data_IF_766505247583
#
_entry.id   IF_766505247583
#
_cell.length_a   1.000
_cell.length_b   1.000
_cell.length_c   1.000
_cell.angle_alpha   90.00
_cell.angle_beta   90.00
_cell.angle_gamma   90.00
#
_symmetry.space_group_name_H-M   'P 1'
#
loop_
_entity.id
_entity.type
_entity.pdbx_description
1 polymer ?
#
# COMPACT_ATOMS: atom_id res chain seq x y z
N UNK A 1 -3.88 -4.54 -15.30
CA UNK A 1 -4.47 -3.74 -16.05
C UNK A 1 -3.98 -2.41 -16.84
N UNK A 2 -3.89 -1.51 -16.24
CA UNK A 2 -3.11 -0.46 -17.09
C UNK A 2 -2.08 -0.11 -18.18
N UNK A 3 -1.27 -1.10 -17.10
CA UNK A 3 -0.29 -1.71 -18.68
C UNK A 3 -0.46 -2.61 -19.89
N UNK A 4 -1.67 -3.13 -19.41
CA UNK A 4 -2.34 -4.00 -20.44
C UNK A 4 -2.96 -2.96 -21.54
N UNK A 5 -3.43 -1.95 -21.40
CA UNK A 5 -4.06 -0.74 -21.59
C UNK A 5 -2.93 0.11 -22.46
N UNK A 6 -1.28 0.05 -22.45
CA UNK A 6 -0.68 0.51 -22.59
C UNK A 6 -0.64 1.85 -22.36
N UNK A 7 -0.45 2.24 -21.20
CA UNK A 7 -1.27 3.72 -19.74
C UNK A 7 0.88 3.24 -19.42
N UNK A 8 1.33 3.87 -19.33
CA UNK A 8 2.52 4.05 -18.33
C UNK A 8 2.00 4.73 -17.02
N UNK A 9 2.61 4.40 -16.04
CA UNK A 9 1.97 4.27 -14.94
C UNK A 9 3.23 4.49 -13.92
N UNK A 10 3.08 6.07 -13.16
CA UNK A 10 3.86 6.54 -12.24
C UNK A 10 3.26 6.23 -10.48
N UNK A 11 3.02 5.45 -9.65
CA UNK A 11 2.77 5.49 -8.31
C UNK A 11 3.45 5.85 -7.38
N UNK A 12 2.71 6.18 -6.31
CA UNK A 12 3.58 6.80 -5.56
C UNK A 12 2.84 6.67 -3.87
N UNK A 13 3.46 6.39 -3.08
CA UNK A 13 3.00 6.15 -1.41
C UNK A 13 3.86 6.29 -0.62
N UNK A 14 4.21 6.88 0.53
CA UNK A 14 4.52 7.37 1.55
C UNK A 14 4.77 5.62 2.59
N UNK A 15 4.42 5.06 2.41
CA UNK A 15 4.42 3.44 2.81
C UNK A 15 5.29 2.77 2.43
N UNK A 16 6.24 2.02 2.72
CA UNK A 16 7.29 1.11 2.28
C UNK A 16 6.70 -0.54 1.57
N UNK A 17 5.33 -0.83 2.15
CA UNK A 17 4.38 -1.98 2.34
C UNK A 17 4.10 -1.68 0.68
N UNK A 18 3.34 -0.77 0.56
CA UNK A 18 2.34 0.06 -0.63
C UNK A 18 3.56 0.01 -1.89
N UNK A 19 4.89 1.35 -1.91
CA UNK A 19 5.69 0.72 -2.83
C UNK A 19 6.65 -0.46 -3.12
N UNK A 20 7.03 -1.27 -1.83
CA UNK A 20 7.54 -3.11 -2.45
C UNK A 20 6.64 -2.91 -3.43
N UNK A 21 5.00 -3.43 -3.02
CA UNK A 21 4.17 -4.01 -3.72
C UNK A 21 3.96 -3.30 -5.22
N UNK A 22 3.94 -2.29 -5.16
CA UNK A 22 3.99 -1.19 -6.88
C UNK A 22 5.67 -2.00 -7.28
N UNK A 23 6.48 -1.75 -6.91
CA UNK A 23 7.49 -2.34 -7.22
C UNK A 23 7.66 -3.50 -7.98
N UNK A 24 6.88 -4.53 -6.90
CA UNK A 24 7.03 -6.22 -7.64
C UNK A 24 5.59 -6.07 -9.03
N UNK A 25 5.05 -5.06 -8.87
CA UNK A 25 3.57 -5.81 -9.67
C UNK A 25 3.63 -4.59 -10.82
N UNK A 26 4.15 -3.45 -10.55
CA UNK A 26 4.25 -2.03 -11.30
C UNK A 26 4.97 -1.93 -12.41
N UNK A 27 6.31 -1.35 -11.29
CA UNK A 27 7.52 -1.70 -11.74
C UNK A 27 8.20 -2.53 -12.89
N UNK A 28 8.22 -3.60 -12.36
CA UNK A 28 8.86 -5.13 -12.87
C UNK A 28 8.01 -5.40 -13.97
N UNK A 29 8.98 -5.55 -15.06
CA UNK A 29 8.21 -5.79 -16.42
C UNK A 29 8.48 -7.50 -16.66
N UNK A 30 9.55 -8.20 -16.40
CA UNK A 30 10.16 -9.25 -16.12
C UNK A 30 10.73 -10.61 -15.37
N UNK A 31 11.16 -9.71 -14.35
CA UNK A 31 11.27 -10.76 -13.19
C UNK A 31 10.02 -11.54 -12.52
N UNK A 32 10.32 -12.40 -12.38
CA UNK A 32 9.81 -13.94 -11.68
C UNK A 32 10.92 -14.32 -10.45
N UNK A 33 9.94 -15.32 -9.59
CA UNK A 33 10.85 -15.95 -8.96
C UNK A 33 10.82 -17.63 -9.35
N UNK A 34 12.10 -17.93 -9.07
CA UNK A 34 12.55 -19.25 -9.56
C UNK A 34 12.32 -20.26 -8.26
N UNK A 35 12.18 -21.42 -8.59
CA UNK A 35 11.61 -22.15 -7.65
C UNK A 35 12.95 -22.77 -6.80
N UNK A 36 14.09 -22.53 -7.36
CA UNK A 36 15.59 -22.11 -6.33
C UNK A 36 15.31 -20.97 -5.14
N UNK A 37 14.84 -19.89 -5.78
CA UNK A 37 14.73 -18.51 -5.31
C UNK A 37 13.36 -18.24 -4.37
N UNK A 38 12.81 -18.91 -4.22
CA UNK A 38 11.39 -19.47 -3.89
C UNK A 38 11.69 -20.03 -2.39
N UNK A 39 12.70 -21.64 -2.75
CA UNK A 39 13.42 -21.89 -1.64
C UNK A 39 14.87 -21.31 -0.70
N UNK A 40 15.26 -20.79 -1.19
CA UNK A 40 16.03 -19.77 -0.99
C UNK A 40 15.46 -18.94 0.13
N UNK A 41 13.71 -18.29 -0.29
CA UNK A 41 13.20 -17.48 0.78
C UNK A 41 12.79 -18.13 1.83
N UNK A 42 12.44 -19.14 1.50
CA UNK A 42 12.04 -20.04 2.55
C UNK A 42 13.05 -20.96 3.50
N UNK A 43 14.00 -20.88 2.97
CA UNK A 43 14.63 -22.03 3.28
C UNK A 43 15.35 -21.06 5.18
N UNK A 44 14.93 -22.35 5.91
CA UNK A 44 15.24 -22.58 7.59
C UNK A 44 14.29 -21.66 8.49
N UNK A 45 13.01 -21.52 7.20
CA UNK A 45 11.54 -20.36 8.23
C UNK A 45 11.49 -20.47 9.27
N UNK A 46 11.75 -21.85 9.46
CA UNK A 46 10.75 -22.73 10.77
C UNK A 46 12.22 -22.70 12.21
N UNK A 47 13.02 -22.59 12.07
CA UNK A 47 14.50 -22.91 12.61
C UNK A 47 14.39 -21.79 13.81
N UNK A 48 13.69 -22.31 15.04
CA UNK A 48 13.89 -21.32 16.19
C UNK A 48 15.22 -20.67 16.37
N UNK A 49 15.42 -19.20 16.44
CA UNK A 49 16.37 -18.53 17.11
C UNK A 49 16.01 -17.93 18.48
N UNK A 50 17.43 -17.58 18.98
CA UNK A 50 17.34 -17.12 20.52
C UNK A 50 15.92 -15.77 21.13
N UNK A 51 16.32 -15.28 19.53
CA UNK A 51 15.02 -13.69 19.17
C UNK A 51 14.94 -13.94 18.11
N UNK A 52 13.71 -12.97 18.04
CA UNK A 52 13.23 -12.61 16.93
C UNK A 52 13.84 -10.75 16.55
N UNK A 53 14.04 -10.81 15.25
CA UNK A 53 14.71 -9.62 14.78
C UNK A 53 14.01 -8.44 15.14
N UNK A 54 12.47 -9.31 14.36
CA UNK A 54 11.63 -8.52 14.85
C UNK A 54 10.16 -8.50 15.84
N UNK A 55 10.86 -8.07 16.77
CA UNK A 55 9.18 -8.43 18.14
C UNK A 55 8.15 -8.22 17.82
N UNK A 56 8.26 -7.29 16.86
CA UNK A 56 6.25 -6.00 16.69
C UNK A 56 5.45 -7.23 16.07
N UNK A 57 5.95 -8.13 15.34
CA UNK A 57 5.71 -9.48 14.67
C UNK A 57 4.11 -10.33 15.77
N UNK A 58 4.89 -10.07 17.05
CA UNK A 58 3.92 -10.95 18.13
C UNK A 58 2.89 -10.00 18.21
N UNK A 59 2.31 -9.26 17.91
CA UNK A 59 0.92 -8.17 18.23
C UNK A 59 0.40 -8.82 17.05
N UNK A 60 0.76 -9.41 16.18
CA UNK A 60 -0.10 -9.97 15.11
C UNK A 60 0.27 -11.76 14.72
N UNK A 61 0.75 -12.43 15.19
CA UNK A 61 1.72 -13.79 14.55
C UNK A 61 1.71 -14.20 15.90
N UNK A 62 1.26 -15.97 16.18
CA UNK A 62 1.75 -16.32 16.89
C UNK A 62 3.76 -16.43 16.66
N UNK A 63 4.21 -17.40 18.05
CA UNK A 63 5.47 -17.27 17.92
C UNK A 63 6.44 -18.17 16.73
N UNK A 64 5.77 -19.11 16.37
CA UNK A 64 6.00 -19.97 15.44
C UNK A 64 5.76 -19.44 13.77
N UNK A 65 4.85 -18.46 13.55
CA UNK A 65 4.57 -18.10 12.74
C UNK A 65 5.73 -16.47 12.44
N UNK A 66 5.82 -16.23 13.25
CA UNK A 66 6.10 -14.65 13.90
C UNK A 66 8.08 -15.22 13.34
N UNK A 67 8.45 -16.46 13.59
CA UNK A 67 9.77 -16.71 13.04
C UNK A 67 10.01 -16.90 11.56
N UNK A 68 8.41 -17.42 11.29
CA UNK A 68 8.71 -17.56 9.87
C UNK A 68 8.94 -16.33 9.25
N UNK A 69 7.93 -15.25 9.37
CA UNK A 69 8.23 -13.78 8.69
C UNK A 69 9.58 -13.06 8.77
N UNK A 70 9.84 -13.35 9.69
CA UNK A 70 11.83 -12.73 10.00
C UNK A 70 12.46 -13.07 9.37
N UNK A 71 12.45 -14.77 9.62
CA UNK A 71 13.61 -15.51 8.30
C UNK A 71 12.97 -14.85 6.78
N UNK A 72 11.91 -15.16 6.64
CA UNK A 72 11.89 -15.01 5.09
C UNK A 72 12.02 -13.21 4.49
N UNK A 73 11.69 -12.15 5.88
CA UNK A 73 12.17 -11.21 5.23
C UNK A 73 13.77 -10.82 5.22
N UNK A 74 14.77 -11.05 6.01
CA UNK A 74 16.22 -11.82 6.11
C UNK A 74 16.47 -12.52 4.85
N UNK A 75 16.23 -13.83 4.30
CA UNK A 75 16.00 -14.30 3.13
C UNK A 75 15.95 -13.66 1.88
N UNK A 76 14.96 -12.68 2.12
CA UNK A 76 14.51 -12.02 0.46
C UNK A 76 15.80 -11.17 0.42
N UNK A 77 16.03 -10.42 1.06
CA UNK A 77 17.50 -9.47 1.09
C UNK A 77 18.89 -10.43 -0.11
N UNK A 78 18.54 -11.62 0.40
CA UNK A 78 19.73 -12.95 -0.50
C UNK A 78 19.62 -12.78 -1.84
N UNK A 79 18.45 -12.18 -2.55
CA UNK A 79 18.09 -12.53 -3.88
C UNK A 79 18.84 -11.04 -4.52
N UNK A 80 19.51 -11.68 -5.75
CA UNK A 80 20.26 -10.67 -6.84
C UNK A 80 19.69 -9.44 -7.03
N UNK A 81 17.76 -9.15 -7.34
CA UNK A 81 17.58 -8.46 -8.01
C UNK A 81 16.55 -7.28 -7.07
N UNK A 82 16.15 -6.38 -7.09
CA UNK A 82 15.72 -5.41 -6.12
C UNK A 82 14.00 -5.58 -6.60
N UNK A 83 13.72 -6.38 -7.79
CA UNK A 83 12.18 -6.44 -7.97
C UNK A 83 12.16 -7.95 -8.01
N UNK A 84 13.08 -8.70 -7.62
CA UNK A 84 12.70 -10.52 -6.91
C UNK A 84 12.57 -9.94 -5.93
N UNK A 85 13.53 -9.49 -4.93
CA UNK A 85 13.21 -9.34 -3.18
C UNK A 85 11.70 -8.46 -3.02
N UNK A 86 11.42 -7.29 -3.71
CA UNK A 86 10.62 -7.29 -3.75
C UNK A 86 9.03 -7.79 -4.02
N UNK A 87 9.25 -8.94 -4.98
CA UNK A 87 8.63 -10.12 -5.63
C UNK A 87 8.17 -11.07 -4.21
N UNK A 88 9.50 -11.07 -3.73
CA UNK A 88 9.96 -12.12 -2.25
C UNK A 88 8.65 -11.61 -1.32
N UNK A 89 9.18 -10.30 -0.98
CA UNK A 89 8.42 -9.32 0.30
C UNK A 89 6.90 -9.27 -0.13
N UNK A 90 6.59 -8.98 -1.34
CA UNK A 90 5.40 -9.09 -1.68
C UNK A 90 4.49 -10.28 -1.33
N UNK A 91 5.01 -11.62 -1.67
CA UNK A 91 4.75 -12.65 -1.41
C UNK A 91 4.39 -13.00 0.33
N UNK A 92 5.53 -12.99 0.79
CA UNK A 92 5.38 -12.29 2.21
C UNK A 92 4.09 -11.81 2.76
N UNK A 93 3.65 -11.13 2.19
CA UNK A 93 2.82 -9.76 2.71
C UNK A 93 1.71 -10.50 2.36
N UNK A 94 1.41 -11.03 1.35
CA UNK A 94 -0.43 -11.89 0.66
C UNK A 94 -0.25 -13.27 1.95
N UNK A 95 0.81 -14.10 2.24
CA UNK A 95 0.48 -14.91 3.22
C UNK A 95 0.21 -14.60 4.94
N UNK A 96 0.76 -13.22 4.83
CA UNK A 96 0.02 -12.93 6.48
C UNK A 96 -1.20 -12.38 5.93
N UNK A 97 -1.83 -11.34 5.26
CA UNK A 97 -2.95 -11.38 5.25
C UNK A 97 -3.84 -12.83 5.08
N UNK A 98 -3.30 -13.78 4.64
CA UNK A 98 -3.58 -15.01 4.48
C UNK A 98 -3.90 -15.43 5.89
N UNK A 99 -3.37 -15.40 6.12
CA UNK A 99 -3.00 -15.47 8.08
C UNK A 99 -3.82 -14.89 8.97
N UNK A 100 -4.20 -13.53 8.95
CA UNK A 100 -4.73 -12.22 9.11
C UNK A 100 -6.68 -12.29 8.71
N UNK A 101 -6.67 -13.16 7.87
CA UNK A 101 -8.05 -13.13 7.38
C UNK A 101 -9.14 -14.22 8.38
N UNK A 102 -7.93 -15.14 9.02
CA UNK A 102 -9.13 -15.66 9.74
C UNK A 102 -8.46 -15.50 11.48
N UNK A 103 -10.16 -14.95 11.63
CA UNK A 103 -10.70 -14.72 13.08
C UNK A 103 -10.37 -16.16 13.80
N UNK A 104 -10.21 -15.88 15.29
CA UNK A 104 -10.22 -16.70 16.26
C UNK A 104 -12.10 -17.45 15.83
N UNK A 105 -13.00 -17.26 15.19
CA UNK A 105 -14.49 -17.94 15.17
C UNK A 105 -13.98 -18.93 13.95
N UNK A 106 -13.39 -18.20 13.07
CA UNK A 106 -13.29 -19.23 11.85
C UNK A 106 -11.86 -19.91 11.67
N UNK A 107 -10.57 -19.34 12.59
CA UNK A 107 -9.23 -20.32 12.43
C UNK A 107 -9.62 -21.38 11.93
N UNK A 108 -10.74 -22.25 12.53
CA UNK A 108 -10.70 -24.01 12.07
C UNK A 108 -10.94 -24.06 10.56
N UNK A 109 -11.28 -23.19 10.17
CA UNK A 109 -11.32 -23.05 8.25
C UNK A 109 -9.92 -22.94 7.46
N UNK A 110 -9.26 -22.85 8.46
CA UNK A 110 -7.76 -22.41 8.05
C UNK A 110 -6.95 -23.93 7.39
N UNK A 111 -6.38 -24.03 5.99
CA UNK A 111 -5.84 -25.02 5.66
C UNK A 111 -4.82 -25.26 6.67
N UNK A 112 -4.87 -26.12 7.15
CA UNK A 112 -3.58 -26.92 7.98
C UNK A 112 -2.50 -27.48 7.00
N UNK A 113 -1.56 -26.22 6.29
CA UNK A 113 -0.53 -25.89 5.62
C UNK A 113 0.18 -25.31 6.09
N UNK A 114 1.81 -25.33 6.01
CA UNK A 114 2.89 -24.76 6.37
C UNK A 114 2.74 -23.00 5.98
N UNK A 115 3.08 -22.37 6.37
CA UNK A 115 3.21 -20.91 5.67
C UNK A 115 4.17 -20.46 3.86
N UNK A 116 4.95 -21.72 4.33
CA UNK A 116 6.39 -21.85 3.30
C UNK A 116 5.29 -22.46 2.26
N UNK A 117 4.31 -23.53 2.41
CA UNK A 117 3.30 -24.35 1.37
C UNK A 117 2.37 -23.08 0.77
N UNK A 118 1.77 -22.30 1.58
CA UNK A 118 1.42 -21.08 1.21
C UNK A 118 1.89 -19.91 0.23
N UNK A 119 3.20 -19.72 0.57
CA UNK A 119 3.86 -18.95 -0.43
C UNK A 119 4.22 -19.15 -1.51
N UNK A 120 4.85 -20.64 -1.52
CA UNK A 120 4.69 -21.18 -2.94
C UNK A 120 3.31 -21.11 -3.57
N UNK A 121 3.06 -21.43 -3.34
CA UNK A 121 1.12 -21.85 -3.84
C UNK A 121 0.90 -20.19 -4.40
N UNK A 122 0.63 -19.33 -3.42
CA UNK A 122 0.47 -17.37 -3.97
C UNK A 122 1.60 -17.40 -5.23
N UNK A 123 2.95 -17.78 -5.10
CA UNK A 123 3.72 -17.19 -6.15
C UNK A 123 3.22 -17.96 -7.71
N UNK A 124 2.66 -19.27 -7.55
CA UNK A 124 1.99 -19.83 -8.77
C UNK A 124 0.81 -19.18 -9.56
N UNK A 125 0.21 -18.03 -8.29
CA UNK A 125 -1.36 -17.54 -8.70
C UNK A 125 -0.75 -16.41 -8.87
N UNK A 126 0.21 -15.65 -8.90
CA UNK A 126 1.01 -14.25 -9.30
C UNK A 126 0.51 -14.82 -11.08
N UNK A 127 0.04 -13.16 -11.17
CA UNK A 127 0.42 -13.18 -12.61
C UNK A 127 1.69 -12.61 -13.19
N UNK A 128 1.55 -13.09 -14.22
CA UNK A 128 2.94 -13.12 -15.27
C UNK A 128 3.02 -11.31 -15.68
N UNK A 129 4.65 -11.10 -15.16
CA UNK A 129 4.72 -9.66 -15.42
C UNK A 129 3.99 -9.15 -16.92
N UNK A 130 3.75 -7.99 -17.29
CA UNK A 130 3.73 -7.44 -18.33
C UNK A 130 4.71 -6.60 -18.54
N UNK A 131 5.22 -6.38 -19.43
CA UNK A 131 5.70 -5.73 -20.15
C UNK A 131 5.29 -4.84 -21.50
N UNK A 132 5.11 -3.39 -21.68
CA UNK A 132 4.33 -2.77 -22.49
C UNK A 132 5.47 -1.49 -23.46
N UNK A 133 6.62 -1.57 -22.85
CA UNK A 133 7.72 -0.95 -23.34
C UNK A 133 7.58 0.00 -22.88
N UNK A 134 7.25 0.47 -21.94
CA UNK A 134 6.18 1.91 -21.07
C UNK A 134 7.01 1.69 -19.83
N UNK A 135 8.43 2.80 -19.52
CA UNK A 135 8.77 2.56 -17.90
C UNK A 135 7.49 3.13 -17.01
N UNK A 136 6.69 2.29 -16.66
CA UNK A 136 6.52 2.54 -15.18
C UNK A 136 6.84 2.74 -14.00
N UNK A 137 7.03 3.37 -13.17
CA UNK A 137 7.79 3.45 -12.28
C UNK A 137 6.23 3.84 -10.77
N UNK A 138 7.53 3.00 -9.42
CA UNK A 138 7.13 3.04 -8.44
C UNK A 138 8.00 3.99 -7.47
N UNK A 139 7.29 4.94 -6.47
CA UNK A 139 8.15 5.68 -5.61
C UNK A 139 7.36 6.12 -4.56
N UNK A 140 8.15 6.03 -3.37
CA UNK A 140 8.67 6.05 -1.57
C UNK A 140 9.04 7.63 -1.69
N UNK A 141 8.26 8.20 -1.76
CA UNK A 141 8.58 10.13 -1.72
C UNK A 141 7.79 10.91 -1.03
N UNK A 142 8.02 11.81 -1.07
CA UNK A 142 6.45 13.24 -0.59
C UNK A 142 5.47 13.43 -1.50
N UNK A 143 4.41 13.85 -1.47
CA UNK A 143 3.64 13.80 -2.67
C UNK A 143 3.18 15.44 -2.95
N UNK A 144 4.13 16.27 -2.55
CA UNK A 144 4.35 17.08 -3.71
C UNK A 144 5.47 17.08 -4.74
N UNK A 145 6.52 16.58 -3.91
CA UNK A 145 7.83 16.90 -4.57
C UNK A 145 7.49 15.23 -6.10
N UNK A 146 6.91 14.25 -5.72
CA UNK A 146 5.84 13.51 -6.47
C UNK A 146 5.51 13.89 -7.87
N UNK A 147 4.40 14.98 -7.42
CA UNK A 147 3.25 15.64 -8.38
C UNK A 147 4.21 16.51 -9.14
N UNK A 148 4.86 17.25 -8.63
CA UNK A 148 5.42 18.53 -8.88
C UNK A 148 6.90 18.15 -10.42
N UNK A 149 7.51 16.69 -10.10
CA UNK A 149 8.15 15.85 -11.08
C UNK A 149 7.31 15.48 -12.28
N UNK A 150 6.20 15.20 -12.22
CA UNK A 150 5.16 14.64 -13.22
C UNK A 150 4.77 15.47 -14.20
N UNK A 151 5.25 16.49 -14.29
CA UNK A 151 5.27 17.46 -15.96
C UNK A 151 4.17 17.17 -17.16
N UNK A 152 4.96 15.95 -17.39
CA UNK A 152 3.84 15.14 -18.50
C UNK A 152 2.80 13.91 -18.32
N UNK A 153 2.45 13.87 -17.02
CA UNK A 153 1.37 13.13 -16.59
C UNK A 153 -0.38 13.71 -17.28
N UNK A 154 -0.96 13.64 -17.90
CA UNK A 154 -2.21 13.66 -18.16
C UNK A 154 -3.01 13.42 -17.30
N UNK A 155 -2.95 12.63 -16.20
CA UNK A 155 -4.19 12.25 -15.23
C UNK A 155 -3.05 11.79 -13.74
N UNK A 156 -3.91 12.36 -12.72
CA UNK A 156 -3.79 12.32 -11.48
C UNK A 156 -4.71 11.39 -10.75
N UNK A 157 -4.36 10.36 -10.28
CA UNK A 157 -5.41 9.57 -9.81
C UNK A 157 -5.43 9.79 -8.19
N UNK A 158 -6.13 10.35 -7.10
CA UNK A 158 -5.43 10.96 -5.68
C UNK A 158 -6.44 9.71 -4.78
N UNK A 159 -6.09 8.91 -4.30
CA UNK A 159 -7.24 8.33 -2.71
C UNK A 159 -6.32 9.11 -1.54
N UNK A 160 -7.58 9.73 -1.17
CA UNK A 160 -7.63 10.78 0.06
C UNK A 160 -7.15 9.08 1.23
N UNK A 161 -6.56 10.12 1.85
CA UNK A 161 -6.53 8.94 3.62
C UNK A 161 -7.16 9.20 4.14
N UNK A 162 -8.00 8.21 5.15
CA UNK A 162 -8.77 8.61 6.38
C UNK A 162 -7.67 9.17 7.47
N UNK A 163 -8.27 10.44 8.20
CA UNK A 163 -7.12 10.94 8.81
C UNK A 163 -7.89 11.38 10.36
N UNK A 164 -8.73 10.77 10.94
CA UNK A 164 -9.09 10.61 12.07
C UNK A 164 -8.04 9.86 13.43
N UNK A 165 -7.33 9.16 13.06
CA UNK A 165 -6.68 8.45 14.00
C UNK A 165 -4.91 8.33 13.55
N UNK A 166 -4.29 7.92 14.61
CA UNK A 166 -2.93 7.39 14.08
C UNK A 166 -2.63 6.21 12.81
N UNK A 167 -1.68 6.61 12.11
CA UNK A 167 -1.22 5.97 10.92
C UNK A 167 -1.76 4.67 11.10
N UNK A 168 -1.11 3.54 12.19
CA UNK A 168 -0.86 2.30 12.82
C UNK A 168 -1.81 2.16 12.58
N UNK A 169 -3.17 3.13 13.80
CA UNK A 169 -4.38 2.58 13.89
C UNK A 169 -5.62 2.83 12.89
N UNK A 170 -5.42 3.79 11.70
CA UNK A 170 -6.28 3.79 10.50
C UNK A 170 -5.67 2.51 9.30
N UNK A 171 -4.65 2.13 9.62
CA UNK A 171 -4.18 1.03 8.55
C UNK A 171 -5.19 -0.53 9.33
N UNK A 172 -5.32 -0.10 11.00
CA UNK A 172 -6.00 -1.70 11.16
C UNK A 172 -4.95 -2.69 10.94
N UNK A 173 -5.41 -4.02 10.50
CA UNK A 173 -4.44 -5.01 10.70
C UNK A 173 -3.94 -4.76 9.09
N UNK A 174 -3.73 -4.14 8.58
CA UNK A 174 -2.47 -3.74 7.43
C UNK A 174 -1.37 -3.27 8.02
N UNK A 175 -1.77 -2.74 8.76
CA UNK A 175 -0.37 -2.19 9.68
C UNK A 175 1.20 -3.06 9.98
N UNK A 176 0.50 -4.28 10.43
CA UNK A 176 1.58 -5.20 10.24
C UNK A 176 2.57 -5.77 9.02
N UNK A 177 2.22 -5.13 7.83
CA UNK A 177 3.14 -4.99 6.53
C UNK A 177 4.00 -3.94 6.52
N UNK A 178 3.69 -2.81 7.40
CA UNK A 178 4.66 -1.91 7.65
C UNK A 178 5.40 -1.98 8.34
N UNK A 179 5.36 -2.36 9.74
CA UNK A 179 6.16 -2.96 10.89
C UNK A 179 6.81 -4.40 10.24
N UNK A 180 6.67 -5.54 9.60
CA UNK A 180 7.18 -6.15 9.09
C UNK A 180 8.32 -5.42 8.37
N UNK A 181 7.90 -4.79 7.41
CA UNK A 181 9.02 -4.03 6.23
C UNK A 181 10.03 -3.44 7.25
N UNK A 182 9.72 -2.50 7.83
CA UNK A 182 10.45 -1.87 8.74
C UNK A 182 11.39 -2.46 10.01
N UNK A 183 11.05 -3.75 10.25
CA UNK A 183 11.69 -4.16 11.31
C UNK A 183 11.54 -4.09 12.76
N UNK A 184 9.96 -3.34 13.12
CA UNK A 184 9.72 -3.49 13.86
C UNK A 184 8.51 -2.01 14.44
N UNK A 185 8.23 -1.61 15.34
CA UNK A 185 7.10 -0.85 15.55
C UNK A 185 8.00 0.65 15.72
N UNK A 186 8.94 0.67 16.53
CA UNK A 186 9.33 2.42 16.76
C UNK A 186 9.33 3.33 15.47
N UNK A 187 9.48 2.86 13.90
CA UNK A 187 9.50 3.78 13.09
C UNK A 187 8.02 4.88 13.22
N UNK A 188 6.80 4.30 13.56
CA UNK A 188 5.88 5.22 13.45
C UNK A 188 5.79 6.68 14.13
N UNK A 189 6.25 6.99 15.04
CA UNK A 189 6.45 8.06 15.48
C UNK A 189 7.11 9.31 14.98
N UNK A 190 8.53 8.12 14.43
CA UNK A 190 9.06 9.45 13.46
C UNK A 190 8.83 9.49 11.75
N UNK A 191 7.77 8.60 11.61
CA UNK A 191 6.97 8.64 10.04
C UNK A 191 6.05 9.61 10.16
N UNK A 192 4.99 9.83 11.75
CA UNK A 192 4.03 10.73 11.75
C UNK A 192 4.46 11.79 11.81
N UNK A 193 6.07 12.61 12.41
CA UNK A 193 6.88 13.44 12.56
C UNK A 193 6.87 14.25 11.04
N UNK A 194 7.95 13.20 10.37
CA UNK A 194 8.00 13.48 9.06
C UNK A 194 6.91 14.20 8.24
N UNK A 195 5.69 13.53 8.04
CA UNK A 195 4.32 14.13 7.75
C UNK A 195 3.68 15.01 8.28
N UNK A 196 3.69 15.41 9.32
CA UNK A 196 2.96 16.62 10.10
C UNK A 196 2.84 17.75 9.38
N UNK A 197 1.76 18.06 9.08
CA UNK A 197 1.31 19.55 8.14
C UNK A 197 1.54 19.52 6.61
N UNK A 198 0.89 18.21 6.29
CA UNK A 198 1.06 18.00 4.94
C UNK A 198 -0.28 17.06 4.85
N UNK A 199 -0.59 16.53 3.83
CA UNK A 199 -2.38 15.92 3.44
C UNK A 199 -1.15 14.23 3.74
N UNK A 200 -2.11 13.88 4.56
CA UNK A 200 -2.07 12.09 5.06
C UNK A 200 -1.73 11.97 6.21
N UNK A 201 -1.07 13.50 7.36
CA UNK A 201 -0.89 13.88 8.21
C UNK A 201 -2.05 13.85 9.39
N UNK A 202 -1.92 13.67 10.20
CA UNK A 202 -3.09 13.51 11.29
C UNK A 202 -3.28 15.13 11.17
N UNK A 203 -4.70 15.55 10.89
CA UNK A 203 -5.21 16.63 11.08
C UNK A 203 -6.15 17.20 12.28
N UNK A 204 -6.08 18.52 12.60
CA UNK A 204 -6.43 18.40 14.11
C UNK A 204 -8.15 19.22 14.01
N UNK A 205 -8.29 19.54 12.48
CA UNK A 205 -9.81 19.76 12.02
C UNK A 205 -9.62 19.28 10.85
N UNK A 206 -11.04 19.29 10.77
CA UNK A 206 -11.90 19.15 8.99
C UNK A 206 -10.65 20.71 8.22
N UNK A 207 -11.48 21.47 8.22
CA UNK A 207 -10.73 23.04 7.80
C UNK A 207 -9.20 22.32 7.34
N UNK A 208 -7.81 22.32 8.47
CA UNK A 208 -6.73 22.24 8.27
C UNK A 208 -6.66 21.13 6.89
N UNK A 209 -7.77 19.45 7.46
CA UNK A 209 -7.37 18.69 6.11
C UNK A 209 -7.37 19.36 5.12
N UNK A 210 -8.65 20.14 4.60
CA UNK A 210 -9.07 20.23 3.37
C UNK A 210 -8.12 21.40 3.11
N UNK A 211 -7.17 22.33 3.92
CA UNK A 211 -6.58 23.38 3.63
C UNK A 211 -5.22 22.83 2.98
N UNK A 212 -4.95 21.12 3.65
CA UNK A 212 -3.91 20.65 3.17
C UNK A 212 -4.57 19.49 1.42
N UNK A 213 -5.75 19.86 1.20
CA UNK A 213 -5.62 18.75 -0.16
C UNK A 213 -5.47 20.00 -0.70
N UNK A 214 -5.85 21.14 -0.43
CA UNK A 214 -5.94 22.36 -1.56
C UNK A 214 -4.84 22.64 -2.02
N UNK A 215 -3.88 22.95 -1.20
CA UNK A 215 -2.46 22.91 -1.17
C UNK A 215 -1.76 21.80 -2.26
N UNK A 216 -2.13 20.64 -2.03
CA UNK A 216 -1.61 19.42 -2.94
C UNK A 216 -2.22 20.15 -4.44
N UNK A 217 -3.63 20.41 -4.25
CA UNK A 217 -4.31 20.49 -5.60
C UNK A 217 -3.69 21.23 -6.19
N UNK A 218 -3.30 22.72 -5.85
CA UNK A 218 -2.75 23.45 -6.57
C UNK A 218 -1.16 23.20 -7.14
N UNK A 219 -0.19 22.50 -6.39
CA UNK A 219 0.82 21.74 -7.05
C UNK A 219 0.42 20.53 -8.22
N UNK A 220 -1.03 20.30 -8.06
CA UNK A 220 -1.19 19.72 -9.46
C UNK A 220 -1.53 20.14 -10.04
N UNK A 221 -1.89 21.17 -10.38
CA UNK A 221 -2.48 22.26 -11.26
C UNK A 221 -2.14 22.51 -12.41
N UNK A 222 -0.69 21.60 -13.15
CA UNK A 222 -0.06 21.26 -14.69
C UNK A 222 -0.61 20.10 -14.79
N UNK A 223 -1.54 19.24 -14.55
CA UNK A 223 -1.74 18.01 -14.60
C UNK A 223 -3.43 17.87 -15.22
N UNK A 224 -3.65 17.65 -16.40
CA UNK A 224 -4.75 18.11 -17.26
C UNK A 224 -5.83 17.80 -16.69
N UNK A 225 -5.90 16.43 -16.34
CA UNK A 225 -7.18 15.46 -15.35
C UNK A 225 -6.84 15.07 -14.07
N UNK A 226 -8.03 14.83 -13.46
CA UNK A 226 -8.27 14.30 -12.42
C UNK A 226 -9.20 13.99 -11.75
N UNK A 227 -8.55 12.64 -11.02
CA UNK A 227 -9.82 11.56 -10.10
C UNK A 227 -9.32 11.43 -9.03
N UNK A 228 -10.49 11.84 -8.13
CA UNK A 228 -9.44 12.05 -6.24
C UNK A 228 -10.76 10.81 -6.08
N UNK A 229 -10.66 9.99 -5.28
CA UNK A 229 -11.07 8.67 -4.62
C UNK A 229 -11.13 9.22 -3.25
N UNK A 230 -12.77 9.27 -2.50
CA UNK A 230 -12.78 9.49 -1.68
C UNK A 230 -13.83 8.16 -0.96
N UNK A 231 -13.67 7.52 -0.08
CA UNK A 231 -14.02 6.89 1.34
C UNK A 231 -15.13 7.91 2.24
N UNK A 232 -16.50 7.98 2.24
CA UNK A 232 -16.77 9.09 2.98
C UNK A 232 -16.72 8.37 5.02
N UNK A 233 -16.18 8.32 5.41
CA UNK A 233 -16.09 7.97 7.18
C UNK A 233 -16.83 8.77 8.07
N UNK A 234 -17.66 9.77 7.91
CA UNK A 234 -17.55 11.41 8.41
C UNK A 234 -16.75 12.22 8.57
N UNK A 235 -15.99 12.12 8.51
CA UNK A 235 -14.72 13.50 8.47
C UNK A 235 -14.85 14.52 7.65
N UNK A 236 -14.66 14.05 6.43
CA UNK A 236 -15.48 15.34 5.07
C UNK A 236 -16.30 14.45 4.46
N UNK A 237 -17.40 14.91 3.48
CA UNK A 237 -18.59 14.77 2.38
C UNK A 237 -17.71 14.82 1.42
N UNK A 238 -18.49 14.32 0.54
CA UNK A 238 -18.49 14.35 -1.06
C UNK A 238 -18.72 15.97 -1.39
N UNK A 239 -19.52 16.56 -0.95
CA UNK A 239 -20.24 17.78 -1.15
C UNK A 239 -19.14 19.17 -0.67
N UNK A 240 -18.55 18.37 0.48
CA UNK A 240 -17.06 19.44 0.67
C UNK A 240 -15.61 19.09 -0.16
N UNK A 241 -15.63 18.13 -0.61
CA UNK A 241 -14.35 17.96 -1.43
C UNK A 241 -14.96 18.51 -3.06
N UNK A 242 -16.00 18.19 -3.52
CA UNK A 242 -16.27 19.25 -4.60
C UNK A 242 -16.06 20.72 -4.42
N UNK A 243 -16.11 21.19 -3.55
CA UNK A 243 -16.00 22.34 -3.03
C UNK A 243 -14.39 22.68 -3.08
N UNK A 244 -13.84 22.04 -2.05
CA UNK A 244 -12.34 21.71 -2.30
C UNK A 244 -11.80 22.08 -3.88
N UNK A 245 -12.16 20.94 -4.60
CA UNK A 245 -11.88 20.79 -6.14
C UNK A 245 -12.26 21.89 -6.76
N UNK A 246 -13.54 22.38 -6.76
CA UNK A 246 -13.96 23.75 -7.86
C UNK A 246 -13.50 24.88 -7.17
N UNK A 247 -12.76 25.66 -6.36
CA UNK A 247 -11.93 26.12 -5.63
C UNK A 247 -10.53 26.29 -6.78
N UNK A 248 -9.98 25.04 -7.43
CA UNK A 248 -8.91 25.10 -8.20
C UNK A 248 -9.15 24.98 -9.54
N UNK A 249 -10.37 24.05 -9.56
CA UNK A 249 -10.49 23.33 -11.31
C UNK A 249 -12.09 22.96 -11.32
N UNK A 250 -12.48 22.98 -12.40
CA UNK A 250 -13.94 22.66 -12.98
C UNK A 250 -13.70 21.06 -12.46
N UNK A 251 -15.34 21.27 -11.87
CA UNK A 251 -15.38 19.94 -11.75
C UNK A 251 -16.40 18.74 -12.86
N UNK A 252 -16.05 18.05 -13.59
CA UNK A 252 -16.35 17.54 -14.39
C UNK A 252 -17.45 16.08 -13.93
N UNK A 253 -17.56 15.48 -13.53
CA UNK A 253 -18.06 14.73 -12.39
C UNK A 253 -18.00 14.03 -11.09
N UNK A 254 -19.36 13.15 -10.73
CA UNK A 254 -19.35 12.78 -9.49
C UNK A 254 -19.87 11.56 -9.38
N UNK A 255 -19.09 10.41 -9.34
CA UNK A 255 -19.24 8.97 -9.22
C UNK A 255 -19.41 8.37 -7.66
N UNK A 256 -20.47 8.29 -7.21
CA UNK A 256 -20.82 7.78 -6.02
C UNK A 256 -21.12 6.21 -6.01
N UNK A 257 -21.07 5.45 -5.10
CA UNK A 257 -21.25 3.78 -4.77
C UNK A 257 -21.70 3.92 -3.50
N UNK A 258 -23.16 3.65 -2.91
CA UNK A 258 -22.75 3.48 -1.41
C UNK A 258 -22.65 1.84 -1.21
N UNK A 259 -21.78 1.73 -0.02
CA UNK A 259 -21.44 0.12 0.29
C UNK A 259 -21.83 0.12 1.80
N UNK A 260 -22.99 1.11 2.04
CA UNK A 260 -23.43 1.07 4.13
C UNK A 260 -23.91 0.05 4.37
N UNK A 261 -24.69 -0.79 3.61
CA UNK A 261 -25.20 -2.16 3.63
C UNK A 261 -23.73 -3.13 4.10
N UNK A 262 -22.48 -3.45 3.64
CA UNK A 262 -21.78 -3.94 2.87
C UNK A 262 -20.80 -3.68 4.21
N UNK A 263 -20.26 -2.15 4.22
CA UNK A 263 -19.23 -1.56 4.58
C UNK A 263 -19.11 -0.96 5.73
N UNK A 264 -20.41 -0.03 5.63
CA UNK A 264 -20.56 0.95 6.68
C UNK A 264 -20.16 2.10 6.05
N UNK A 265 -19.98 2.24 4.63
CA UNK A 265 -19.57 3.89 4.23
C UNK A 265 -20.13 3.91 2.62
N UNK A 266 -19.40 4.86 2.45
CA UNK A 266 -19.58 5.30 0.75
C UNK A 266 -18.37 6.00 0.24
N UNK A 267 -18.46 5.32 -1.18
CA UNK A 267 -17.12 5.64 -2.07
C UNK A 267 -17.66 6.45 -3.06
N UNK A 268 -16.46 7.89 -3.40
CA UNK A 268 -17.22 8.67 -3.93
C UNK A 268 -15.97 9.16 -5.38
N UNK A 269 -15.81 9.01 -6.02
CA UNK A 269 -14.81 9.62 -7.14
C UNK A 269 -15.55 10.97 -8.01
N UNK A 270 -14.28 11.70 -7.29
CA UNK A 270 -14.60 13.22 -8.23
C UNK A 270 -13.59 13.35 -9.53
N UNK A 271 -14.07 13.64 -10.77
CA UNK A 271 -13.06 13.74 -11.83
C UNK A 271 -13.09 15.64 -12.21
N UNK A 272 -12.46 16.01 -12.42
CA UNK A 272 -11.73 17.67 -12.91
C UNK A 272 -11.24 17.48 -13.85
N UNK A 273 -10.98 18.80 -14.85
CA UNK A 273 -10.54 19.10 -15.76
C UNK A 273 -9.84 20.69 -15.97
#
# INVERSE_FOLDING_TARGET
QLKRWQVRVAANDPMAWSFTKATALLENNNYRLTDEELETVVEDAYVPRDRLDNPALLNWFNQTDAWWFDTVRFNAERLDAPYKRALALTLGMMVGDYVLSFADSNRHLREPASLSRVFRRLAELLPYPHDNSLRSKASNQDVRAFIAERRHSDLMFLRLPPLEESHAKQLGTVAWREEWLQGGDDFWQGFEQRRAGKLGARAQSKQQYLGFLEDLLHTAAHIPGWAIALVENGFISTEELVETVSSVRKVDAIYSKDFSDLLGVRAAIVTAS
#
